data_IF_083474092124
#
_entry.id   IF_083474092124
#
_cell.length_a   1.000
_cell.length_b   1.000
_cell.length_c   1.000
_cell.angle_alpha   90.00
_cell.angle_beta   90.00
_cell.angle_gamma   90.00
#
_symmetry.space_group_name_H-M   'P 1'
#
loop_
_entity.id
_entity.type
_entity.pdbx_description
1 polymer ?
#
# COMPACT_ATOMS: atom_id res chain seq x y z
N UNK A 1 5.04 18.04 51.88
CA UNK A 1 5.80 19.31 50.68
C UNK A 1 6.98 18.87 50.30
N UNK A 2 7.38 18.32 49.36
CA UNK A 2 8.82 18.44 48.81
C UNK A 2 9.22 16.85 48.98
N UNK A 3 9.71 15.88 47.58
CA UNK A 3 9.61 16.46 46.76
C UNK A 3 9.87 14.95 45.87
N UNK A 4 9.06 14.99 44.56
CA UNK A 4 9.11 13.89 43.81
C UNK A 4 10.84 14.33 42.53
N UNK A 5 11.10 13.46 42.62
CA UNK A 5 12.29 13.20 42.11
C UNK A 5 12.73 11.98 40.98
N UNK A 6 11.97 10.82 40.54
CA UNK A 6 11.95 10.21 39.86
C UNK A 6 13.10 9.61 39.60
N UNK A 7 14.23 8.86 39.79
CA UNK A 7 15.14 8.51 39.57
C UNK A 7 15.35 7.71 38.22
N UNK A 8 14.96 8.75 36.98
CA UNK A 8 14.96 7.75 35.62
C UNK A 8 16.04 7.42 35.16
N UNK A 9 16.28 5.85 34.94
CA UNK A 9 17.34 4.94 35.44
C UNK A 9 18.13 5.74 33.88
N UNK A 10 19.59 5.15 33.31
CA UNK A 10 19.98 4.91 32.15
C UNK A 10 19.36 3.76 31.18
N UNK A 11 18.97 3.02 32.07
CA UNK A 11 18.22 1.86 31.04
C UNK A 11 16.59 2.45 30.86
N UNK A 12 16.07 3.24 31.49
CA UNK A 12 14.92 4.23 30.79
C UNK A 12 14.79 5.27 30.01
N UNK A 13 16.26 6.24 30.09
CA UNK A 13 16.49 6.71 29.42
C UNK A 13 17.06 6.21 27.85
N UNK A 14 17.91 4.89 27.64
CA UNK A 14 18.33 4.31 26.56
C UNK A 14 16.95 3.58 25.83
N UNK A 15 16.00 3.73 26.59
CA UNK A 15 14.71 2.72 26.13
C UNK A 15 14.01 3.79 25.38
N UNK A 16 14.13 4.97 25.78
CA UNK A 16 13.16 5.86 25.41
C UNK A 16 14.27 6.91 23.87
N UNK A 17 14.91 6.76 23.92
CA UNK A 17 16.16 7.12 22.55
C UNK A 17 15.88 5.77 21.71
N UNK A 18 15.56 4.39 22.28
CA UNK A 18 14.85 3.38 21.31
C UNK A 18 13.65 3.09 20.93
N UNK A 19 12.51 4.29 21.33
CA UNK A 19 11.22 4.43 20.50
C UNK A 19 11.29 4.76 19.17
N UNK A 20 11.68 3.83 18.11
CA UNK A 20 11.46 4.44 16.50
C UNK A 20 9.98 5.33 16.51
N UNK A 21 9.27 6.35 17.66
CA UNK A 21 8.31 6.57 17.38
C UNK A 21 8.33 8.22 16.54
N UNK A 22 9.60 8.63 16.26
CA UNK A 22 9.91 9.57 15.40
C UNK A 22 10.50 9.36 14.15
N UNK A 23 11.18 8.08 14.08
CA UNK A 23 11.13 7.48 12.21
C UNK A 23 9.83 6.84 11.35
N UNK A 24 8.97 6.46 12.29
CA UNK A 24 7.86 6.14 11.97
C UNK A 24 7.71 7.11 10.83
N UNK A 25 7.53 8.27 11.15
CA UNK A 25 6.88 9.16 9.91
C UNK A 25 7.48 9.93 8.74
N UNK A 26 8.75 9.41 8.69
CA UNK A 26 9.63 9.33 7.53
C UNK A 26 9.82 8.64 6.44
N UNK A 27 9.12 7.02 6.80
CA UNK A 27 8.68 6.07 5.77
C UNK A 27 7.29 6.17 5.35
N UNK A 28 6.53 7.19 5.67
CA UNK A 28 5.09 7.59 4.99
C UNK A 28 5.37 8.39 4.05
N UNK A 29 6.23 9.00 3.49
CA UNK A 29 6.28 9.92 2.14
C UNK A 29 5.63 9.24 1.27
N UNK A 30 4.82 7.97 0.92
CA UNK A 30 3.82 7.46 -0.21
C UNK A 30 3.15 7.32 0.10
N UNK A 31 2.50 7.30 1.32
CA UNK A 31 1.60 6.96 1.61
C UNK A 31 0.91 5.39 1.43
N UNK A 32 2.37 4.17 1.65
CA UNK A 32 2.02 2.84 1.69
C UNK A 32 1.00 2.09 2.88
N UNK A 33 1.05 3.19 4.46
CA UNK A 33 0.30 2.40 4.88
C UNK A 33 -1.17 2.77 4.97
N UNK A 34 -1.78 3.47 4.08
CA UNK A 34 -3.14 3.82 3.78
C UNK A 34 -3.52 2.54 2.57
N UNK A 35 -2.59 1.77 1.45
CA UNK A 35 -2.88 1.03 0.50
C UNK A 35 -2.88 0.19 1.04
N UNK A 36 -3.14 -0.52 1.52
CA UNK A 36 -2.98 -1.86 2.29
C UNK A 36 -2.12 -3.17 1.48
N UNK A 37 -3.16 -4.48 0.82
CA UNK A 37 -1.88 -4.97 -0.01
C UNK A 37 -2.00 -4.79 -1.27
N UNK A 38 -2.60 -3.76 -1.90
CA UNK A 38 -2.25 -3.41 -3.08
C UNK A 38 -1.22 -3.33 -4.08
N UNK A 39 -1.49 -3.83 -5.28
CA UNK A 39 -0.09 -3.73 -5.71
C UNK A 39 0.71 -1.72 -6.34
N UNK A 40 1.32 -1.64 -5.90
CA UNK A 40 2.25 0.02 -7.29
C UNK A 40 2.45 -0.78 -8.64
N UNK A 41 1.91 0.05 -9.20
CA UNK A 41 2.15 -0.10 -10.24
C UNK A 41 2.98 1.35 -11.21
N UNK A 42 2.92 2.60 -10.79
CA UNK A 42 3.90 3.18 -10.96
C UNK A 42 3.73 4.36 -10.15
N UNK A 43 4.29 5.69 -10.20
CA UNK A 43 4.02 6.97 -9.39
C UNK A 43 2.85 7.43 -9.77
N UNK A 44 2.44 7.89 -8.31
CA UNK A 44 1.34 8.87 -8.69
C UNK A 44 1.47 10.46 -8.50
N UNK A 45 0.17 11.11 -8.44
CA UNK A 45 0.36 12.97 -8.72
C UNK A 45 1.64 12.76 -7.05
N UNK A 46 2.09 13.71 -7.22
CA UNK A 46 3.08 14.30 -6.58
C UNK A 46 4.33 12.99 -5.62
N UNK A 47 3.76 11.95 -5.87
CA UNK A 47 4.66 10.30 -5.30
C UNK A 47 3.87 9.98 -4.53
N UNK A 48 2.46 10.30 -4.58
CA UNK A 48 1.45 9.92 -3.59
C UNK A 48 1.54 8.03 -4.16
N UNK A 49 1.02 7.20 -3.52
CA UNK A 49 0.39 5.82 -4.22
C UNK A 49 -1.10 5.86 -3.76
N UNK A 50 -2.24 6.77 -4.38
CA UNK A 50 -3.52 7.17 -4.89
C UNK A 50 -4.13 6.55 -6.28
N UNK A 51 -5.23 6.32 -5.83
CA UNK A 51 -5.90 5.24 -6.81
C UNK A 51 -7.03 6.62 -7.31
N UNK A 52 -7.76 6.67 -8.78
CA UNK A 52 -7.83 8.27 -9.07
C UNK A 52 -8.39 7.36 -10.83
N UNK A 53 -10.08 7.07 -10.68
CA UNK A 53 -11.07 7.22 -11.59
C UNK A 53 -11.07 8.41 -12.58
N UNK A 54 -10.19 8.61 -13.33
CA UNK A 54 -9.76 10.16 -14.25
C UNK A 54 -9.72 10.00 -15.45
N UNK A 55 -10.43 10.53 -16.50
CA UNK A 55 -10.64 10.55 -17.67
C UNK A 55 -9.06 10.77 -18.29
N UNK A 56 -8.66 12.09 -17.81
CA UNK A 56 -6.96 12.64 -18.19
C UNK A 56 -5.92 11.63 -17.26
N UNK A 57 -6.40 10.90 -16.04
CA UNK A 57 -5.53 9.65 -15.84
C UNK A 57 -6.20 8.41 -15.63
N UNK A 58 -5.12 7.74 -17.50
CA UNK A 58 -5.77 6.70 -17.39
C UNK A 58 -5.29 5.02 -16.45
N UNK A 59 -3.47 5.91 -16.31
CA UNK A 59 -3.00 4.74 -15.26
C UNK A 59 -2.66 5.00 -14.09
N UNK A 60 -3.67 4.59 -13.09
CA UNK A 60 -3.56 5.43 -11.34
C UNK A 60 -2.01 4.75 -10.80
N UNK A 61 -1.69 4.83 -9.79
CA UNK A 61 -0.70 4.45 -9.08
C UNK A 61 -0.63 3.15 -8.45
N UNK A 62 -1.78 2.84 -7.91
CA UNK A 62 -1.82 1.83 -7.55
C UNK A 62 -3.29 1.45 -8.16
N UNK A 63 -3.31 -0.44 -8.20
CA UNK A 63 -4.51 -1.00 -8.36
C UNK A 63 -6.15 -0.73 -7.73
N UNK A 64 -7.02 -0.64 -8.37
CA UNK A 64 -8.26 -0.56 -7.94
C UNK A 64 -8.40 -1.41 -6.65
N UNK A 65 -7.95 -2.76 -6.81
CA UNK A 65 -8.86 -3.64 -5.45
C UNK A 65 -7.02 -4.14 -4.90
N UNK A 66 -7.39 -4.70 -3.86
CA UNK A 66 -6.47 -5.53 -2.89
C UNK A 66 -6.39 -6.76 -3.44
N UNK A 67 -4.87 -7.70 -3.48
CA UNK A 67 -4.53 -9.00 -4.20
C UNK A 67 -5.87 -9.54 -3.20
N UNK A 68 -6.33 -10.56 -3.72
CA UNK A 68 -7.06 -11.83 -3.33
C UNK A 68 -5.98 -12.95 -3.90
N UNK A 69 -6.74 -14.14 -3.50
CA UNK A 69 -5.84 -15.42 -3.97
C UNK A 69 -5.66 -15.80 -5.39
N UNK A 70 -7.63 -15.07 -5.62
CA UNK A 70 -7.82 -15.59 -6.92
C UNK A 70 -7.12 -14.04 -7.74
N UNK A 71 -6.64 -13.13 -7.18
CA UNK A 71 -6.43 -11.83 -7.87
C UNK A 71 -4.96 -12.18 -8.49
N UNK A 72 -4.23 -13.08 -7.18
CA UNK A 72 -2.57 -13.21 -7.38
C UNK A 72 -2.77 -14.91 -8.41
N UNK A 73 -3.37 -15.75 -8.51
CA UNK A 73 -3.23 -16.71 -9.50
C UNK A 73 -3.54 -16.05 -10.94
N UNK A 74 -4.44 -14.85 -11.24
CA UNK A 74 -4.69 -14.42 -12.65
C UNK A 74 -3.12 -13.38 -12.58
N UNK A 75 -2.88 -12.73 -12.03
CA UNK A 75 -1.15 -12.22 -12.43
C UNK A 75 -0.26 -13.42 -13.15
N UNK A 76 -0.10 -14.50 -12.71
CA UNK A 76 0.75 -15.67 -13.16
C UNK A 76 -0.01 -15.51 -14.63
N UNK A 77 -1.64 -16.22 -14.70
CA UNK A 77 -1.89 -16.51 -15.97
C UNK A 77 -1.50 -15.36 -16.88
N UNK A 78 -1.81 -14.20 -16.39
CA UNK A 78 -1.88 -12.62 -17.40
C UNK A 78 -0.31 -12.66 -17.84
N UNK A 79 0.70 -13.20 -17.62
CA UNK A 79 2.29 -13.40 -18.33
C UNK A 79 2.15 -13.81 -19.13
N UNK A 80 1.25 -15.31 -19.42
CA UNK A 80 1.36 -15.86 -20.40
C UNK A 80 0.24 -15.65 -21.52
N UNK A 81 -0.16 -16.67 -22.28
CA UNK A 81 -0.81 -16.07 -23.40
C UNK A 81 -2.51 -15.82 -23.25
N UNK A 82 -3.21 -14.88 -23.53
CA UNK A 82 -4.22 -14.17 -23.72
C UNK A 82 -5.15 -14.80 -24.28
N UNK A 83 -5.01 -15.28 -25.12
CA UNK A 83 -5.80 -16.52 -25.96
C UNK A 83 -6.44 -17.15 -25.04
N UNK A 84 -5.75 -17.79 -24.49
CA UNK A 84 -6.11 -18.80 -23.69
C UNK A 84 -7.18 -18.43 -21.97
N UNK A 85 -7.40 -17.14 -21.38
CA UNK A 85 -7.87 -16.54 -20.54
C UNK A 85 -9.39 -16.51 -21.40
N UNK A 86 -10.30 -17.28 -20.05
CA UNK A 86 -11.66 -16.86 -20.44
C UNK A 86 -12.34 -15.35 -20.22
N UNK A 87 -13.39 -15.27 -21.06
CA UNK A 87 -14.15 -13.87 -20.77
C UNK A 87 -14.21 -12.87 -19.52
N UNK A 88 -14.46 -13.84 -18.89
CA UNK A 88 -14.44 -13.62 -17.31
C UNK A 88 -13.53 -13.21 -16.64
N UNK A 89 -12.42 -14.07 -16.93
CA UNK A 89 -11.01 -14.33 -16.57
C UNK A 89 -10.26 -12.58 -16.94
N UNK A 90 -10.75 -12.42 -17.95
CA UNK A 90 -10.26 -10.94 -18.54
C UNK A 90 -10.84 -9.77 -17.60
N UNK A 91 -12.68 -9.89 -17.59
CA UNK A 91 -13.53 -8.70 -17.18
C UNK A 91 -12.74 -8.33 -15.61
N UNK A 92 -12.02 -9.85 -15.32
CA UNK A 92 -11.22 -9.34 -13.65
C UNK A 92 -10.29 -8.87 -13.86
N UNK A 93 -9.51 -8.91 -15.04
CA UNK A 93 -8.30 -8.78 -14.73
C UNK A 93 -8.43 -6.98 -15.13
N UNK A 94 -9.45 -6.51 -15.84
CA UNK A 94 -9.59 -4.79 -16.02
C UNK A 94 -10.91 -4.33 -14.98
N UNK A 95 -11.15 -4.87 -14.39
CA UNK A 95 -12.03 -4.46 -13.43
C UNK A 95 -13.54 -3.80 -14.10
N UNK A 96 -13.53 -4.06 -15.22
CA UNK A 96 -14.78 -4.25 -15.24
C UNK A 96 -15.85 -4.69 -15.41
N UNK A 97 -16.76 -4.96 -14.12
CA UNK A 97 -17.57 -5.45 -13.31
C UNK A 97 -18.96 -5.04 -14.30
N UNK A 98 -19.57 -6.44 -15.27
CA UNK A 98 -20.67 -6.07 -15.93
C UNK A 98 -21.70 -5.33 -15.16
N UNK A 99 -22.24 -4.12 -15.57
CA UNK A 99 -23.40 -3.41 -15.22
C UNK A 99 -24.55 -4.15 -16.08
#
# INVERSE_FOLDING_TARGET
MAGLISAITKRQILQMLRDPMMMRHVAAFHGRARIGNRDVVGFGINGEYTYIDRVDYPMPAIRFRENSAESKALREKEKGDWKKLTLDEKKLCTGTVSV
#
